data_IF_572612147349
#
_entry.id   IF_572612147349
#
_cell.length_a   1.000
_cell.length_b   1.000
_cell.length_c   1.000
_cell.angle_alpha   90.00
_cell.angle_beta   90.00
_cell.angle_gamma   90.00
#
_symmetry.space_group_name_H-M   'P 1'
#
loop_
_entity.id
_entity.type
_entity.pdbx_description
1 polymer ?
#
# COMPACT_ATOMS: atom_id res chain seq x y z
N UNK A 1 2.57 25.73 -21.71
CA UNK A 1 1.53 25.01 -20.18
C UNK A 1 3.27 24.43 -19.97
N UNK A 2 3.76 25.03 -18.81
CA UNK A 2 4.67 24.71 -18.01
C UNK A 2 4.54 23.08 -17.46
N UNK A 3 4.59 22.45 -17.84
CA UNK A 3 4.20 20.81 -16.93
C UNK A 3 4.91 20.91 -16.03
N UNK A 4 4.72 20.86 -14.34
CA UNK A 4 5.01 20.96 -13.61
C UNK A 4 6.17 19.59 -13.17
N UNK A 5 7.32 19.43 -13.47
CA UNK A 5 7.96 17.94 -13.12
C UNK A 5 7.62 17.26 -11.68
N UNK A 6 7.04 17.58 -11.04
CA UNK A 6 6.36 16.81 -9.52
C UNK A 6 5.59 16.07 -10.31
N UNK A 7 4.06 17.08 -10.97
CA UNK A 7 2.78 16.69 -11.71
C UNK A 7 3.02 15.48 -12.64
N UNK A 8 4.18 15.83 -13.63
CA UNK A 8 4.46 15.03 -14.64
C UNK A 8 4.94 13.40 -13.95
N UNK A 9 5.84 13.58 -13.43
CA UNK A 9 6.62 12.31 -12.38
C UNK A 9 5.29 11.69 -12.03
N UNK A 10 4.64 12.27 -10.81
CA UNK A 10 3.40 11.41 -10.48
C UNK A 10 2.35 10.52 -11.40
N UNK A 11 1.89 11.24 -12.76
CA UNK A 11 1.50 10.50 -13.99
C UNK A 11 2.05 9.44 -14.04
N UNK A 12 3.88 9.03 -14.26
CA UNK A 12 4.19 8.20 -14.49
C UNK A 12 4.72 6.94 -13.25
N UNK A 13 3.46 6.81 -12.18
CA UNK A 13 4.17 5.85 -11.16
C UNK A 13 4.00 4.62 -11.19
N UNK A 14 4.80 3.66 -11.11
CA UNK A 14 4.23 2.18 -11.55
C UNK A 14 3.20 1.91 -10.90
N UNK A 15 2.14 1.14 -11.33
CA UNK A 15 1.46 0.62 -11.00
C UNK A 15 1.56 -0.90 -10.16
N UNK A 16 1.25 -1.22 -9.07
CA UNK A 16 2.10 -2.44 -8.50
C UNK A 16 0.75 -3.49 -8.10
N UNK A 17 1.06 -4.53 -9.09
CA UNK A 17 -0.49 -5.39 -8.83
C UNK A 17 0.17 -6.57 -7.99
N UNK A 18 -0.85 -7.56 -7.36
CA UNK A 18 -0.11 -8.12 -6.60
C UNK A 18 -0.03 -9.48 -7.64
N UNK A 19 1.08 -9.76 -7.02
CA UNK A 19 2.23 -11.11 -7.37
C UNK A 19 1.34 -12.37 -7.70
N UNK A 20 1.38 -12.99 -9.10
CA UNK A 20 0.77 -13.99 -9.09
C UNK A 20 1.67 -15.02 -10.12
N UNK A 21 2.90 -14.62 -9.69
CA UNK A 21 4.03 -15.59 -10.20
C UNK A 21 4.90 -15.31 -11.98
N UNK A 22 4.29 -14.09 -12.04
CA UNK A 22 5.11 -12.81 -12.99
C UNK A 22 6.79 -12.79 -13.14
N UNK A 23 7.13 -12.63 -13.97
CA UNK A 23 8.73 -12.45 -14.09
C UNK A 23 9.11 -11.15 -13.23
N UNK A 24 10.45 -11.42 -12.63
CA UNK A 24 10.40 -10.63 -11.88
C UNK A 24 12.46 -10.38 -12.00
N UNK A 25 12.87 -8.95 -12.00
CA UNK A 25 14.55 -9.56 -11.89
C UNK A 25 15.31 -9.16 -10.14
N UNK A 26 14.73 -8.62 -9.83
CA UNK A 26 14.83 -7.84 -8.36
C UNK A 26 13.79 -8.19 -7.27
N UNK A 27 14.30 -7.89 -6.28
CA UNK A 27 13.15 -7.90 -4.84
C UNK A 27 13.98 -6.80 -3.82
N UNK A 28 12.69 -6.33 -3.24
CA UNK A 28 13.24 -4.92 -2.46
C UNK A 28 12.26 -4.92 -1.31
N UNK A 29 12.53 -4.50 -0.03
CA UNK A 29 11.77 -4.69 0.85
C UNK A 29 10.81 -3.81 0.60
N UNK A 30 9.41 -4.12 0.97
CA UNK A 30 8.13 -3.03 1.19
C UNK A 30 8.07 -2.18 2.39
N UNK A 31 8.41 -0.81 2.16
CA UNK A 31 8.00 -0.37 3.48
C UNK A 31 6.31 0.63 3.80
N UNK A 32 6.26 0.27 4.91
CA UNK A 32 4.80 1.32 5.28
C UNK A 32 5.17 2.46 5.60
N UNK A 33 5.27 3.47 4.82
CA UNK A 33 5.21 5.05 4.30
C UNK A 33 3.94 5.33 4.10
N UNK A 34 4.09 6.79 3.49
CA UNK A 34 3.43 7.34 2.63
C UNK A 34 4.63 7.92 1.35
N UNK A 35 4.25 7.08 -0.09
CA UNK A 35 4.50 7.67 -1.12
C UNK A 35 4.69 9.33 -1.08
N UNK A 36 5.80 10.08 -1.24
CA UNK A 36 5.96 10.87 -2.03
C UNK A 36 7.09 10.83 -3.58
N UNK A 37 6.74 11.84 -4.09
CA UNK A 37 7.41 12.59 -5.47
C UNK A 37 7.80 13.89 -4.97
N UNK A 38 9.25 13.91 -4.90
CA UNK A 38 9.98 15.08 -4.74
C UNK A 38 10.90 15.73 -6.31
N UNK A 39 10.65 16.84 -6.62
CA UNK A 39 11.15 17.08 -7.91
C UNK A 39 11.66 18.51 -7.76
N UNK A 40 12.73 18.79 -8.11
CA UNK A 40 13.78 20.06 -8.90
C UNK A 40 12.64 20.46 -9.61
N UNK A 41 12.29 21.55 -9.84
CA UNK A 41 10.95 21.75 -10.93
C UNK A 41 12.03 22.99 -12.13
N UNK A 42 13.64 23.11 -11.40
CA UNK A 42 14.26 23.93 -11.91
C UNK A 42 13.77 25.96 -11.67
N UNK A 43 15.17 26.47 -11.60
CA UNK A 43 14.96 27.99 -11.11
C UNK A 43 14.37 27.99 -10.00
N UNK A 44 15.46 27.02 -8.77
CA UNK A 44 15.16 27.46 -7.44
C UNK A 44 14.06 26.80 -6.62
N UNK A 45 12.93 26.33 -8.07
CA UNK A 45 11.69 25.88 -7.28
C UNK A 45 11.89 24.45 -7.12
N UNK A 46 11.03 24.28 -6.16
CA UNK A 46 11.29 22.46 -5.51
C UNK A 46 9.76 22.09 -5.45
N UNK A 47 9.27 21.22 -5.05
CA UNK A 47 7.56 20.29 -5.26
C UNK A 47 8.27 19.30 -4.35
N UNK A 48 7.44 19.04 -3.71
CA UNK A 48 6.64 17.24 -2.65
C UNK A 48 5.40 17.09 -2.84
N UNK A 49 5.40 16.23 -3.20
CA UNK A 49 3.51 15.18 -3.96
C UNK A 49 3.78 14.18 -2.97
N UNK A 50 2.73 14.39 -2.04
CA UNK A 50 2.43 13.28 -1.21
C UNK A 50 0.82 12.63 -1.64
N UNK A 51 0.59 11.69 -1.25
CA UNK A 51 -0.57 10.81 -2.00
C UNK A 51 -1.49 11.37 -0.52
N UNK A 52 -2.65 12.29 -1.40
CA UNK A 52 -4.25 12.73 -1.03
C UNK A 52 -5.35 11.37 -0.48
N UNK A 53 -5.73 11.26 0.26
CA UNK A 53 -6.95 10.41 0.85
C UNK A 53 -8.16 11.13 -0.31
N UNK A 54 -8.16 12.04 -1.23
CA UNK A 54 -9.30 12.64 -1.84
C UNK A 54 -8.85 12.96 -3.25
N UNK A 55 -10.00 12.36 -4.17
CA UNK A 55 -9.78 13.22 -6.08
C UNK A 55 -8.67 13.47 -6.44
N UNK A 56 -7.31 14.03 -6.08
CA UNK A 56 -6.36 14.10 -6.82
C UNK A 56 -5.21 14.06 -6.22
N UNK A 57 -5.44 12.64 -5.57
CA UNK A 57 -4.58 11.69 -5.02
C UNK A 57 -3.01 12.53 -4.31
N UNK A 58 -2.54 13.75 -4.80
CA UNK A 58 -1.20 14.17 -4.21
C UNK A 58 -1.75 15.38 -3.62
N UNK A 59 -0.85 15.96 -2.62
CA UNK A 59 -1.12 17.02 -1.75
C UNK A 59 0.60 17.88 -2.06
N UNK A 60 0.75 19.16 -2.22
CA UNK A 60 2.15 19.93 -1.59
C UNK A 60 1.75 19.07 -0.51
N UNK A 61 3.38 19.04 0.36
CA UNK A 61 3.35 18.92 1.90
C UNK A 61 3.98 20.36 2.06
N UNK A 62 2.92 20.93 2.77
CA UNK A 62 3.15 22.29 3.66
C UNK A 62 3.97 22.55 5.00
N UNK A 63 4.29 21.26 5.40
CA UNK A 63 4.69 21.11 6.28
C UNK A 63 6.51 20.45 6.59
N UNK A 64 7.56 20.38 7.47
CA UNK A 64 8.81 19.97 7.17
C UNK A 64 8.93 20.50 5.62
N UNK A 65 8.83 21.48 5.47
CA UNK A 65 9.59 21.91 4.12
C UNK A 65 11.08 21.91 4.27
N UNK A 66 11.86 21.76 5.37
CA UNK A 66 13.57 21.75 5.20
C UNK A 66 13.88 20.17 5.23
N UNK A 67 13.20 19.15 5.72
CA UNK A 67 14.10 18.09 5.04
C UNK A 67 13.83 17.74 4.04
N UNK A 68 12.51 18.03 3.31
CA UNK A 68 12.47 17.69 1.64
C UNK A 68 13.50 18.61 1.03
N UNK A 69 13.64 20.07 1.30
CA UNK A 69 13.94 21.07 0.06
C UNK A 69 15.83 20.25 0.25
N UNK A 70 16.40 20.23 1.61
CA UNK A 70 17.95 19.26 1.75
C UNK A 70 17.88 18.18 0.78
N UNK A 71 16.58 17.22 0.78
CA UNK A 71 16.31 16.15 -0.19
C UNK A 71 16.38 16.49 -1.82
N UNK A 72 15.59 17.36 -1.89
CA UNK A 72 15.12 17.55 -3.27
C UNK A 72 16.63 18.68 -4.26
N UNK A 73 17.12 19.67 -3.23
CA UNK A 73 18.26 20.40 -3.59
C UNK A 73 19.75 19.45 -4.06
N UNK A 74 19.24 18.34 -4.04
CA UNK A 74 20.32 17.25 -4.38
C UNK A 74 20.19 16.88 -5.92
N UNK A 75 18.72 17.02 -6.46
CA UNK A 75 18.85 16.41 -7.67
C UNK A 75 19.07 17.33 -8.26
N UNK A 76 19.42 17.16 -9.95
CA UNK A 76 19.79 18.14 -10.99
C UNK A 76 18.20 18.88 -11.17
N UNK A 77 18.45 19.90 -11.84
CA UNK A 77 17.32 21.04 -12.32
C UNK A 77 16.59 19.70 -13.27
N UNK A 78 15.27 20.29 -13.24
CA UNK A 78 14.32 19.52 -13.87
C UNK A 78 14.43 18.07 -13.75
N UNK A 79 14.22 17.45 -12.81
CA UNK A 79 14.35 16.48 -12.15
C UNK A 79 13.25 15.37 -11.23
N UNK A 80 13.14 14.46 -11.01
CA UNK A 80 12.28 14.11 -9.73
C UNK A 80 12.60 12.51 -9.28
N UNK A 81 12.15 12.21 -8.34
CA UNK A 81 12.15 11.11 -7.33
C UNK A 81 11.05 10.98 -6.81
N UNK A 82 10.46 9.15 -6.77
CA UNK A 82 9.98 8.42 -6.02
C UNK A 82 10.49 8.01 -4.98
N UNK A 83 9.83 8.02 -4.19
CA UNK A 83 10.19 7.25 -2.82
C UNK A 83 8.61 6.95 -1.96
N UNK A 84 9.15 6.31 -0.37
CA UNK A 84 8.39 6.35 0.83
C UNK A 84 9.11 7.34 1.70
N UNK A 85 7.85 7.88 2.18
CA UNK A 85 8.41 8.33 3.80
C UNK A 85 8.38 7.66 4.51
N UNK A 86 8.69 6.74 5.97
CA UNK A 86 8.55 5.75 6.59
C UNK A 86 9.26 6.44 7.75
N UNK A 87 8.52 5.64 8.89
CA UNK A 87 8.91 5.19 10.50
C UNK A 87 9.71 4.33 10.89
N UNK A 88 11.19 3.73 11.26
CA UNK A 88 11.36 2.56 10.93
C UNK A 88 10.58 2.10 12.43
N UNK A 89 9.89 0.36 12.49
CA UNK A 89 9.15 -0.20 12.92
C UNK A 89 8.26 0.34 13.24
N UNK A 90 7.53 1.40 12.68
CA UNK A 90 6.24 1.93 12.93
C UNK A 90 5.01 1.65 11.50
N UNK A 91 3.67 1.90 11.47
CA UNK A 91 3.28 1.82 10.54
C UNK A 91 3.05 3.03 9.87
N UNK A 92 2.51 3.02 8.37
CA UNK A 92 2.09 4.36 8.05
C UNK A 92 2.24 5.63 8.23
N UNK A 93 0.99 5.51 9.97
CA UNK A 93 0.21 6.41 10.49
C UNK A 93 0.93 7.28 11.07
N UNK A 94 2.23 7.09 11.23
CA UNK A 94 3.26 8.04 12.11
C UNK A 94 3.85 8.66 11.20
N UNK A 95 4.11 8.11 10.17
CA UNK A 95 4.98 9.65 9.30
C UNK A 95 4.13 11.10 9.52
N UNK A 96 3.02 11.39 9.39
CA UNK A 96 2.63 12.68 9.66
C UNK A 96 3.39 12.97 11.13
N UNK A 97 3.45 12.57 12.48
CA UNK A 97 4.22 12.31 13.10
C UNK A 97 5.88 12.71 13.11
N UNK A 98 6.34 11.77 12.42
CA UNK A 98 7.78 12.38 11.86
C UNK A 98 7.83 13.44 11.21
N UNK A 99 6.93 13.94 10.48
CA UNK A 99 7.42 15.02 9.42
C UNK A 99 6.98 16.33 10.83
N UNK A 100 6.22 16.20 11.87
CA UNK A 100 6.17 16.95 12.64
C UNK A 100 7.64 16.58 13.77
N UNK A 101 8.44 15.89 13.67
CA UNK A 101 9.92 16.22 14.15
C UNK A 101 10.22 15.09 15.43
N UNK A 102 8.73 14.22 16.09
CA UNK A 102 8.49 13.43 17.32
C UNK A 102 9.01 12.01 16.47
N UNK A 103 9.16 12.02 15.62
CA UNK A 103 9.66 10.63 15.41
C UNK A 103 11.03 10.37 14.11
N UNK A 104 11.89 9.81 13.79
CA UNK A 104 12.66 9.42 13.01
C UNK A 104 12.10 9.51 11.53
N UNK A 105 12.35 10.28 10.86
CA UNK A 105 11.65 9.48 9.22
C UNK A 105 12.90 9.34 8.35
N UNK A 106 12.67 8.44 7.32
CA UNK A 106 13.56 8.45 6.33
C UNK A 106 12.89 8.28 5.00
N UNK A 107 13.35 8.87 3.62
CA UNK A 107 13.22 8.95 2.60
C UNK A 107 13.90 7.60 2.04
N UNK A 108 13.21 6.97 1.52
CA UNK A 108 13.94 5.91 0.84
C UNK A 108 13.25 5.53 -0.88
N UNK A 109 14.34 6.33 -1.45
CA UNK A 109 13.88 6.36 -3.04
C UNK A 109 14.16 5.06 -4.01
N UNK A 110 13.45 4.94 -4.91
CA UNK A 110 13.34 3.69 -5.61
C UNK A 110 12.34 3.44 -6.89
N UNK A 111 12.87 5.09 -7.51
CA UNK A 111 12.17 5.32 -9.13
C UNK A 111 12.81 6.99 -9.11
N UNK A 112 12.86 7.17 -10.16
CA UNK A 112 13.82 8.55 -10.98
C UNK A 112 12.58 8.63 -12.53
N UNK A 113 11.76 9.19 -12.46
CA UNK A 113 10.74 9.09 -13.82
C UNK A 113 11.17 10.04 -14.63
N UNK A 114 11.50 11.34 -14.11
CA UNK A 114 11.96 12.16 -15.02
C UNK A 114 13.67 12.84 -14.63
N UNK A 115 14.18 12.62 -15.31
CA UNK A 115 15.71 13.53 -15.36
C UNK A 115 16.37 14.52 -16.27
N UNK A 116 16.67 15.89 -16.24
CA UNK A 116 17.42 17.13 -16.29
C UNK A 116 15.56 17.17 -17.87
N UNK A 117 14.77 16.93 -17.44
CA UNK A 117 13.48 17.45 -17.95
C UNK A 117 13.68 16.40 -18.82
N UNK A 118 13.65 14.86 -19.08
CA UNK A 118 13.06 14.19 -19.81
C UNK A 118 12.56 13.37 -18.98
N UNK A 119 11.95 12.20 -19.60
CA UNK A 119 10.88 11.21 -19.27
C UNK A 119 11.73 9.51 -19.14
N UNK A 120 12.78 9.20 -18.36
CA UNK A 120 13.50 7.86 -17.94
C UNK A 120 12.68 6.93 -17.82
N UNK A 121 11.09 6.50 -17.88
CA UNK A 121 10.50 5.26 -17.40
C UNK A 121 11.65 4.08 -17.76
N UNK A 122 11.98 3.63 -18.77
CA UNK A 122 13.07 2.74 -19.48
C UNK A 122 14.23 2.55 -18.40
N UNK A 123 15.09 3.74 -18.16
CA UNK A 123 16.00 4.02 -17.57
C UNK A 123 16.22 2.39 -16.83
N UNK A 124 17.40 1.85 -16.97
CA UNK A 124 17.62 0.60 -15.77
C UNK A 124 17.46 0.99 -14.59
N UNK A 125 16.47 0.73 -13.40
CA UNK A 125 16.49 0.69 -12.04
C UNK A 125 17.80 0.54 -11.19
N UNK A 126 18.89 -0.17 -11.70
CA UNK A 126 20.13 -0.48 -11.27
C UNK A 126 20.84 0.95 -11.37
N UNK A 127 20.97 1.47 -12.64
CA UNK A 127 21.60 2.77 -12.83
C UNK A 127 20.88 3.80 -12.19
N UNK A 128 19.76 3.88 -12.34
CA UNK A 128 19.16 5.13 -11.68
C UNK A 128 19.30 4.74 -9.61
N UNK A 129 19.40 4.06 -9.26
CA UNK A 129 19.88 3.49 -8.21
C UNK A 129 21.30 4.34 -7.92
N UNK A 130 22.03 3.88 -8.43
CA UNK A 130 23.46 4.11 -8.34
C UNK A 130 23.65 5.46 -8.61
N UNK A 131 22.89 6.49 -9.28
CA UNK A 131 22.76 7.90 -9.81
C UNK A 131 22.63 8.15 -8.36
N UNK A 132 20.93 7.80 -7.57
CA UNK A 132 20.65 8.99 -6.17
C UNK A 132 21.37 8.29 -4.99
N UNK A 133 22.27 7.08 -4.88
CA UNK A 133 23.47 6.66 -3.92
C UNK A 133 24.37 7.93 -3.86
N UNK A 134 24.61 8.08 -5.64
CA UNK A 134 25.28 9.23 -5.15
C UNK A 134 24.86 10.66 -4.97
N UNK A 135 23.99 10.89 -5.31
CA UNK A 135 23.01 12.04 -4.67
C UNK A 135 23.13 12.31 -3.45
N UNK A 136 23.43 10.88 -2.50
CA UNK A 136 22.95 10.57 -1.09
C UNK A 136 21.73 10.64 -0.75
N UNK A 137 20.87 9.83 -1.64
CA UNK A 137 19.63 9.33 -1.25
C UNK A 137 19.94 8.22 -0.49
N UNK A 138 19.25 7.97 0.11
CA UNK A 138 18.56 6.32 0.90
C UNK A 138 17.97 5.50 -0.13
N UNK A 139 18.59 4.85 -0.47
CA UNK A 139 17.80 3.87 -1.64
C UNK A 139 17.64 1.94 -1.05
N UNK A 140 16.28 1.93 -1.14
CA UNK A 140 16.07 0.12 -0.81
C UNK A 140 16.87 -0.54 -1.32
N UNK A 141 17.20 -1.58 -0.54
CA UNK A 141 18.04 -2.56 -0.70
C UNK A 141 17.33 -3.52 -1.93
N UNK A 142 18.14 -3.69 -2.93
CA UNK A 142 17.98 -4.64 -4.41
C UNK A 142 18.56 -5.46 -4.25
N UNK A 143 17.71 -6.91 -3.95
CA UNK A 143 18.64 -8.24 -4.35
C UNK A 143 17.87 -8.53 -5.69
N UNK A 144 18.87 -9.44 -6.30
CA UNK A 144 18.94 -10.14 -7.65
C UNK A 144 17.51 -11.28 -7.00
N UNK A 145 15.85 -11.48 -7.93
CA UNK A 145 15.32 -12.48 -7.52
C UNK A 145 15.34 -12.86 -8.82
N UNK A 146 15.55 -14.99 -8.34
CA UNK A 146 15.78 -16.31 -8.99
C UNK A 146 14.32 -16.02 -9.65
N UNK A 147 14.27 -16.70 -10.77
CA UNK A 147 12.78 -17.11 -11.24
C UNK A 147 12.56 -18.09 -10.66
N UNK A 148 11.06 -18.63 -9.97
CA UNK A 148 10.90 -19.67 -8.95
C UNK A 148 10.13 -20.73 -9.78
N UNK A 149 10.43 -21.48 -9.15
CA UNK A 149 10.41 -23.27 -9.66
C UNK A 149 8.66 -23.37 -9.60
N UNK A 150 8.14 -22.82 -8.54
CA UNK A 150 7.14 -22.90 -8.53
C UNK A 150 6.34 -21.00 -8.15
N UNK A 151 5.40 -20.18 -8.12
CA UNK A 151 5.44 -19.34 -7.43
C UNK A 151 4.54 -19.12 -6.41
N UNK A 152 3.72 -20.47 -6.15
CA UNK A 152 3.03 -20.72 -5.04
C UNK A 152 4.03 -20.88 -3.82
N UNK A 153 4.91 -21.75 -3.79
CA UNK A 153 6.03 -22.38 -3.15
C UNK A 153 6.65 -20.87 -2.32
N UNK A 154 7.32 -20.06 -4.19
CA UNK A 154 7.99 -19.12 -3.98
C UNK A 154 7.27 -17.78 -2.58
N UNK A 155 5.97 -17.49 -3.42
CA UNK A 155 5.20 -16.71 -2.42
C UNK A 155 4.71 -16.71 -1.07
N UNK A 156 4.88 -18.04 -0.86
CA UNK A 156 4.92 -18.65 0.70
C UNK A 156 6.15 -18.27 1.34
N UNK A 157 7.10 -18.55 1.07
CA UNK A 157 8.51 -18.58 1.60
C UNK A 157 8.64 -16.75 1.83
N UNK A 158 8.45 -15.59 0.94
CA UNK A 158 8.21 -14.59 0.81
C UNK A 158 7.63 -13.97 1.64
N UNK A 159 6.71 -14.44 2.29
CA UNK A 159 5.30 -14.08 3.31
C UNK A 159 5.88 -14.76 4.65
N UNK A 160 6.57 -15.52 4.50
CA UNK A 160 7.20 -16.06 5.71
C UNK A 160 8.83 -15.11 6.18
N UNK A 161 9.56 -14.99 5.28
CA UNK A 161 10.70 -14.18 5.48
C UNK A 161 10.09 -12.89 5.80
N UNK A 162 8.99 -12.74 5.45
CA UNK A 162 8.28 -10.93 5.59
C UNK A 162 8.20 -10.97 7.23
N UNK A 163 7.45 -11.64 7.47
CA UNK A 163 7.41 -12.03 8.74
C UNK A 163 8.41 -12.00 9.70
N UNK A 164 9.26 -12.79 9.67
CA UNK A 164 10.68 -12.67 10.16
C UNK A 164 11.64 -11.55 10.38
N UNK A 165 11.52 -11.04 9.09
CA UNK A 165 11.78 -9.56 8.78
C UNK A 165 11.57 -8.60 9.23
N UNK A 166 9.95 -8.24 10.32
CA UNK A 166 9.05 -7.47 10.09
C UNK A 166 8.93 -6.54 9.02
N UNK A 167 9.30 -6.49 7.94
CA UNK A 167 8.34 -5.59 6.91
C UNK A 167 7.03 -6.10 6.49
N UNK A 168 6.53 -5.18 5.71
CA UNK A 168 5.46 -5.25 5.30
C UNK A 168 5.09 -6.05 4.46
N UNK A 169 6.13 -6.46 3.89
CA UNK A 169 6.08 -7.02 2.71
C UNK A 169 7.59 -7.23 1.54
N UNK A 170 6.84 -7.14 0.87
CA UNK A 170 8.41 -7.32 -0.45
C UNK A 170 7.56 -6.43 -1.60
N UNK A 171 8.57 -5.71 -2.34
CA UNK A 171 8.33 -5.54 -4.21
C UNK A 171 9.03 -6.40 -5.31
N UNK A 172 8.43 -7.05 -6.18
CA UNK A 172 9.22 -7.59 -7.34
C UNK A 172 9.16 -6.93 -8.32
N UNK A 173 10.20 -6.42 -8.90
CA UNK A 173 10.67 -5.73 -10.37
C UNK A 173 11.14 -6.17 -11.33
N UNK A 174 10.97 -5.64 -12.49
CA UNK A 174 11.69 -5.61 -13.44
C UNK A 174 12.76 -4.61 -13.47
N UNK A 175 13.77 -4.39 -14.47
CA UNK A 175 14.98 -3.62 -14.49
C UNK A 175 14.62 -2.14 -14.75
N UNK A 176 13.17 -2.08 -15.23
CA UNK A 176 12.21 -0.49 -15.26
C UNK A 176 11.29 -0.47 -14.49
N UNK A 177 10.89 0.74 -14.83
CA UNK A 177 9.25 1.33 -13.74
C UNK A 177 8.11 0.61 -13.83
N UNK A 178 8.69 -0.80 -15.09
CA UNK A 178 7.22 -1.24 -15.30
C UNK A 178 6.61 -2.65 -14.89
N UNK A 179 5.96 -3.45 -14.33
CA UNK A 179 6.00 -4.77 -14.15
C UNK A 179 6.53 -4.46 -12.82
N UNK A 180 5.87 -3.81 -11.81
CA UNK A 180 6.04 -4.06 -10.28
C UNK A 180 5.05 -5.00 -9.54
N UNK A 181 5.35 -5.87 -9.03
CA UNK A 181 4.39 -6.47 -8.56
C UNK A 181 4.82 -6.68 -7.16
N UNK A 182 3.31 -7.05 -5.36
CA UNK A 182 3.50 -6.98 -4.47
C UNK A 182 3.52 -8.22 -3.71
N UNK A 183 4.21 -8.77 -2.82
CA UNK A 183 3.54 -9.89 -2.35
C UNK A 183 3.49 -9.28 -0.52
N UNK A 184 2.43 -9.22 0.16
CA UNK A 184 2.06 -9.40 1.46
C UNK A 184 1.82 -9.97 1.90
N UNK A 185 2.40 -10.25 3.98
CA UNK A 185 1.39 -11.49 4.77
C UNK A 185 -0.06 -10.61 4.42
N UNK A 186 -0.58 -11.75 4.56
CA UNK A 186 -2.33 -11.07 4.61
C UNK A 186 -3.05 -12.06 6.12
N UNK A 187 -4.11 -11.16 6.55
CA UNK A 187 -4.33 -11.56 7.66
C UNK A 187 -5.51 -12.02 7.42
N UNK A 188 -6.37 -13.32 7.82
CA UNK A 188 -7.68 -13.78 7.84
C UNK A 188 -8.79 -13.78 8.85
N UNK A 189 -9.47 -13.51 9.20
CA UNK A 189 -10.60 -13.30 10.10
C UNK A 189 -11.93 -14.10 9.45
N UNK A 190 -12.43 -14.67 10.59
CA UNK A 190 -13.61 -15.25 10.47
C UNK A 190 -14.77 -14.29 11.19
N UNK A 191 -15.98 -13.56 10.49
CA UNK A 191 -16.35 -12.84 11.34
C UNK A 191 -17.96 -12.62 10.56
N UNK A 192 -18.98 -12.35 11.62
CA UNK A 192 -19.85 -12.56 11.67
C UNK A 192 -21.28 -10.86 10.92
N UNK A 193 -21.64 -10.98 10.03
CA UNK A 193 -22.74 -10.75 9.61
C UNK A 193 -23.15 -9.78 10.05
N UNK A 194 -23.16 -8.58 10.75
CA UNK A 194 -24.26 -7.84 11.67
C UNK A 194 -24.98 -7.10 10.89
N UNK A 195 -25.08 -6.51 9.62
CA UNK A 195 -26.04 -5.39 8.80
C UNK A 195 -25.27 -5.54 7.83
N UNK A 196 -26.45 -4.73 6.52
CA UNK A 196 -25.60 -4.33 5.37
C UNK A 196 -25.80 -3.04 5.00
N UNK A 197 -24.99 -2.26 4.19
CA UNK A 197 -25.28 -1.53 3.24
C UNK A 197 -25.98 -1.36 1.67
N UNK A 198 -26.83 -0.14 1.32
CA UNK A 198 -27.28 -0.49 0.11
C UNK A 198 -26.13 -0.11 -0.86
N UNK A 199 -25.71 -0.51 -1.60
CA UNK A 199 -25.12 0.14 -3.02
C UNK A 199 -25.45 1.34 -3.63
N UNK A 200 -24.30 2.06 -3.61
CA UNK A 200 -25.13 3.50 -4.09
C UNK A 200 -25.31 4.13 -5.24
N UNK A 201 -25.27 3.24 -6.30
CA UNK A 201 -25.66 3.51 -7.50
C UNK A 201 -26.25 1.99 -8.17
N UNK A 202 -26.69 0.78 -7.42
CA UNK A 202 -27.60 0.18 -7.51
C UNK A 202 -28.31 -0.53 -6.60
N UNK A 203 -29.74 0.35 -6.11
CA UNK A 203 -30.85 0.15 -5.50
C UNK A 203 -30.83 -1.30 -5.15
N UNK A 204 -31.22 -1.45 -3.90
CA UNK A 204 -31.93 -3.18 -4.12
C UNK A 204 -30.46 -3.96 -3.80
N UNK A 205 -29.36 -4.08 -4.23
CA UNK A 205 -28.21 -4.37 -4.10
C UNK A 205 -27.21 -4.04 -2.70
N UNK A 206 -26.87 -5.27 -2.32
CA UNK A 206 -25.19 -5.18 -0.94
C UNK A 206 -24.62 -4.57 -1.86
N UNK A 207 -24.20 -2.84 -1.03
CA UNK A 207 -22.95 -2.23 -0.88
C UNK A 207 -21.76 -2.92 -0.20
N UNK A 208 -22.30 -3.06 0.65
CA UNK A 208 -21.10 -3.62 2.17
C UNK A 208 -21.87 -4.30 3.08
N UNK A 209 -21.30 -4.92 3.91
CA UNK A 209 -21.58 -5.93 4.99
C UNK A 209 -20.82 -5.15 6.50
N UNK A 210 -21.60 -4.49 6.81
CA UNK A 210 -21.13 -4.62 8.51
C UNK A 210 -21.03 -6.09 9.80
N UNK A 211 -19.45 -6.02 9.90
CA UNK A 211 -19.02 -7.22 10.17
C UNK A 211 -18.60 -7.67 11.69
N UNK A 212 -18.75 -8.03 12.56
CA UNK A 212 -18.49 -8.20 13.73
C UNK A 212 -17.46 -9.74 14.07
N UNK A 213 -17.42 -9.32 15.52
CA UNK A 213 -17.02 -10.63 16.51
C UNK A 213 -16.91 -10.64 17.83
N UNK A 214 -16.89 -11.25 18.74
CA UNK A 214 -16.96 -11.78 19.54
C UNK A 214 -15.54 -11.19 20.60
N UNK A 215 -16.08 -9.96 21.42
CA UNK A 215 -14.45 -9.62 22.27
C UNK A 215 -14.49 -11.13 23.32
N UNK A 216 -13.30 -10.74 24.44
CA UNK A 216 -12.89 -11.44 25.70
C UNK A 216 -13.81 -11.79 26.43
N UNK A 217 -15.09 -10.71 26.37
CA UNK A 217 -16.23 -10.75 27.30
C UNK A 217 -17.12 -11.34 26.79
N UNK A 218 -16.94 -12.17 25.73
CA UNK A 218 -18.19 -12.26 24.94
C UNK A 218 -19.32 -11.80 24.71
N UNK A 219 -18.82 -10.43 24.42
CA UNK A 219 -19.82 -9.30 23.62
C UNK A 219 -19.71 -9.32 21.89
N UNK A 220 -20.49 -9.18 21.52
CA UNK A 220 -20.43 -8.66 19.98
C UNK A 220 -20.14 -7.41 19.67
N UNK A 221 -19.03 -6.96 19.11
CA UNK A 221 -18.54 -5.65 18.54
C UNK A 221 -18.39 -6.11 17.01
N UNK A 222 -19.32 -4.46 16.48
CA UNK A 222 -18.63 -3.90 15.37
C UNK A 222 -16.76 -3.69 14.89
N UNK A 223 -16.51 -4.45 14.14
CA UNK A 223 -15.15 -4.50 13.57
C UNK A 223 -14.68 -3.67 12.78
N UNK A 224 -16.03 -3.27 11.50
CA UNK A 224 -15.54 -3.29 10.19
C UNK A 224 -16.81 -3.43 8.92
N UNK A 225 -16.46 -3.15 8.05
CA UNK A 225 -17.22 -2.96 6.60
C UNK A 225 -16.41 -3.93 5.35
N UNK A 226 -16.91 -4.54 4.94
CA UNK A 226 -16.39 -5.22 4.10
C UNK A 226 -17.46 -5.14 2.59
N UNK A 227 -17.04 -5.11 1.53
CA UNK A 227 -17.83 -4.63 0.49
C UNK A 227 -16.73 -5.12 -0.83
N UNK A 228 -15.05 -4.75 -0.05
CA UNK A 228 -14.90 -5.41 -1.29
C UNK A 228 -14.71 -6.96 -1.85
N UNK A 229 -14.13 -7.76 -2.50
CA UNK A 229 -14.28 -8.68 -2.63
C UNK A 229 -16.00 -9.15 -3.29
N UNK A 230 -16.66 -8.66 -2.73
CA UNK A 230 -17.95 -9.13 -3.55
C UNK A 230 -17.83 -8.98 -5.40
N UNK A 231 -18.39 -9.80 -6.18
CA UNK A 231 -18.22 -9.70 -7.18
C UNK A 231 -19.68 -9.24 -7.61
N UNK A 232 -20.15 -8.78 -9.27
CA UNK A 232 -21.24 -7.91 -9.72
C UNK A 232 -22.24 -9.26 -9.13
N UNK A 233 -22.39 -10.36 -9.31
CA UNK A 233 -23.25 -11.98 -9.03
C UNK A 233 -23.39 -11.85 -7.52
N UNK A 234 -22.34 -11.66 -7.05
CA UNK A 234 -22.50 -11.60 -5.68
C UNK A 234 -23.52 -10.45 -5.36
N UNK A 235 -23.66 -9.73 -5.82
CA UNK A 235 -24.37 -7.90 -4.97
C UNK A 235 -26.05 -8.10 -5.59
N UNK A 236 -26.07 -8.80 -7.16
CA UNK A 236 -27.10 -9.45 -7.53
C UNK A 236 -27.84 -10.11 -7.25
N UNK A 237 -26.96 -10.94 -6.22
CA UNK A 237 -28.30 -12.57 -5.95
C UNK A 237 -28.05 -12.40 -3.80
N UNK A 238 -27.53 -11.81 -3.61
CA UNK A 238 -27.32 -11.57 -2.02
C UNK A 238 -28.45 -10.59 -1.70
N UNK A 239 -29.37 -11.39 -0.92
CA UNK A 239 -30.40 -10.54 -0.19
C UNK A 239 -30.15 -10.36 1.00
N UNK A 240 -29.76 -8.89 1.60
CA UNK A 240 -29.25 -8.40 2.89
C UNK A 240 -29.33 -8.80 4.60
N UNK A 241 -30.78 -8.69 4.02
CA UNK A 241 -31.22 -9.44 5.43
C UNK A 241 -30.64 -11.00 5.65
N UNK A 242 -30.97 -11.66 4.35
CA UNK A 242 -30.87 -13.41 4.18
C UNK A 242 -29.17 -13.54 4.78
N UNK A 243 -28.38 -12.48 4.88
CA UNK A 243 -27.26 -12.56 5.28
C UNK A 243 -26.93 -12.25 6.68
N UNK A 244 -28.06 -11.53 7.37
CA UNK A 244 -27.71 -11.40 8.85
C UNK A 244 -26.94 -12.21 9.84
N UNK A 245 -26.13 -12.76 10.63
CA UNK A 245 -26.04 -13.63 11.79
C UNK A 245 -24.88 -14.98 10.59
N UNK A 246 -25.04 -14.52 9.51
CA UNK A 246 -24.14 -15.61 8.37
C UNK A 246 -22.41 -15.20 8.97
N UNK A 247 -21.55 -16.18 8.94
CA UNK A 247 -20.40 -16.49 8.83
C UNK A 247 -19.58 -16.02 7.58
N UNK A 248 -18.71 -14.88 7.69
CA UNK A 248 -17.93 -14.91 6.34
C UNK A 248 -16.14 -14.93 6.55
N UNK A 249 -15.34 -15.65 5.68
CA UNK A 249 -14.26 -15.30 5.83
C UNK A 249 -13.45 -13.84 5.26
N UNK A 250 -12.48 -13.19 5.62
CA UNK A 250 -12.65 -11.90 5.14
C UNK A 250 -10.89 -12.00 5.33
N UNK A 251 -9.86 -11.69 4.34
CA UNK A 251 -9.17 -10.97 4.41
C UNK A 251 -8.70 -9.44 4.88
N UNK A 252 -7.75 -9.37 5.53
CA UNK A 252 -7.41 -7.99 5.94
C UNK A 252 -6.31 -7.58 6.00
N UNK A 253 -5.42 -6.17 5.91
CA UNK A 253 -4.20 -6.04 5.90
C UNK A 253 -3.73 -6.33 7.74
N UNK A 254 -4.06 -4.84 8.67
CA UNK A 254 -4.05 -5.12 10.00
C UNK A 254 -5.48 -5.10 10.78
N UNK A 255 -4.76 -4.41 12.20
CA UNK A 255 -5.89 -4.12 13.17
C UNK A 255 -5.48 -2.51 13.40
N UNK A 256 -6.83 -1.98 13.18
CA UNK A 256 -6.40 -0.21 13.70
C UNK A 256 -6.35 -0.14 14.67
N UNK A 257 -6.26 0.82 15.11
CA UNK A 257 -5.89 1.96 16.86
C UNK A 257 -7.29 1.33 17.69
N UNK A 258 -8.62 1.23 16.81
CA UNK A 258 -9.50 1.18 16.89
C UNK A 258 -10.16 0.10 17.19
N UNK A 259 -9.12 -0.86 17.35
CA UNK A 259 -9.67 -2.54 16.88
C UNK A 259 -10.52 -2.93 15.52
N UNK A 260 -11.25 -1.94 14.63
CA UNK A 260 -11.13 -2.59 13.51
C UNK A 260 -10.39 -3.08 12.58
N UNK A 261 -11.30 -3.97 11.89
CA UNK A 261 -10.13 -4.34 10.50
C UNK A 261 -9.49 -3.67 9.58
N UNK A 262 -8.68 -3.43 9.54
CA UNK A 262 -8.22 -2.66 7.81
C UNK A 262 -8.76 -3.22 6.45
N UNK A 263 -8.97 -2.47 5.58
CA UNK A 263 -8.90 -3.05 4.22
C UNK A 263 -9.69 -4.41 4.24
N UNK A 264 -10.45 -4.78 4.92
CA UNK A 264 -11.06 -5.99 5.23
C UNK A 264 -11.96 -6.64 3.11
N UNK A 265 -11.32 -7.51 2.52
CA UNK A 265 -12.12 -8.58 1.90
C UNK A 265 -12.75 -9.76 1.85
N UNK A 266 -13.71 -9.55 1.19
CA UNK A 266 -14.73 -11.05 1.26
C UNK A 266 -13.57 -11.87 0.50
N UNK A 267 -13.67 -12.62 1.45
CA UNK A 267 -13.17 -14.65 0.53
C UNK A 267 -14.12 -15.31 0.46
N UNK A 268 -15.00 -16.00 0.98
CA UNK A 268 -15.85 -16.62 1.06
C UNK A 268 -16.80 -17.01 2.45
N UNK A 269 -18.38 -17.78 2.47
CA UNK A 269 -19.00 -17.68 3.37
C UNK A 269 -18.20 -19.22 3.70
N UNK A 270 -18.73 -19.07 5.33
CA UNK A 270 -18.34 -20.15 6.09
C UNK A 270 -19.39 -20.57 7.14
N UNK A 271 -20.19 -21.29 6.07
CA UNK A 271 -21.47 -22.08 6.39
C UNK A 271 -21.12 -23.24 7.38
N UNK A 272 -19.92 -23.92 7.11
CA UNK A 272 -19.40 -24.62 8.17
C UNK A 272 -18.87 -24.39 9.62
N UNK A 273 -19.19 -22.80 10.01
CA UNK A 273 -18.48 -22.44 10.96
C UNK A 273 -19.83 -21.35 11.96
N UNK A 274 -20.19 -21.80 13.41
CA UNK A 274 -20.87 -21.41 13.93
C UNK A 274 -20.42 -19.88 14.44
N UNK A 275 -21.45 -19.13 14.40
CA UNK A 275 -21.26 -17.26 14.48
C UNK A 275 -20.55 -17.87 16.05
N UNK A 276 -20.49 -18.00 16.86
CA UNK A 276 -19.86 -17.81 18.76
C UNK A 276 -18.55 -18.38 18.47
N UNK A 277 -18.42 -18.45 17.56
CA UNK A 277 -16.67 -19.08 17.42
C UNK A 277 -15.88 -18.17 16.73
N UNK A 278 -16.62 -17.21 16.40
CA UNK A 278 -16.14 -15.81 15.51
C UNK A 278 -15.45 -15.10 16.56
N UNK A 279 -13.99 -14.99 17.07
CA UNK A 279 -13.10 -13.85 17.81
C UNK A 279 -12.61 -12.54 17.31
N UNK A 280 -12.86 -11.74 18.35
CA UNK A 280 -11.62 -10.49 17.46
C UNK A 280 -10.63 -11.14 17.90
N UNK A 281 -9.56 -11.14 16.64
CA UNK A 281 -8.01 -11.21 16.02
C UNK A 281 -7.49 -9.85 16.95
N UNK A 282 -6.73 -10.12 18.17
CA UNK A 282 -5.83 -9.02 18.61
C UNK A 282 -4.69 -9.07 17.85
N UNK A 283 -4.15 -7.69 18.07
CA UNK A 283 -3.03 -7.19 17.21
C UNK A 283 -1.42 -7.85 17.71
#
# INVERSE_FOLDING_TARGET
>A
MKNEIGKWARDMMPDVADWKGERAQFIESKFDGHNYVLSNEGNGKFSALGRQVHIDNWAPLHYHAWLIAQLVERLPERSSVMGELWVPGKPAAKVPSGLLGSERLFFTAYAAPIWEGKAVPNKDLHVVRSELMALGFGVSNQQRFDEPVSWQITQQALLANAREARVEGWVLKQAHMYGWYKVKPVKTADVIVMGWKEHLRNPGQVGAFYIGAFNKRNELETIGKVGSGLTKKDRETLIGDACLGRVMEVEYQDIGANGGLQFPVFIRWRDDKPADQCRIVEA
#
